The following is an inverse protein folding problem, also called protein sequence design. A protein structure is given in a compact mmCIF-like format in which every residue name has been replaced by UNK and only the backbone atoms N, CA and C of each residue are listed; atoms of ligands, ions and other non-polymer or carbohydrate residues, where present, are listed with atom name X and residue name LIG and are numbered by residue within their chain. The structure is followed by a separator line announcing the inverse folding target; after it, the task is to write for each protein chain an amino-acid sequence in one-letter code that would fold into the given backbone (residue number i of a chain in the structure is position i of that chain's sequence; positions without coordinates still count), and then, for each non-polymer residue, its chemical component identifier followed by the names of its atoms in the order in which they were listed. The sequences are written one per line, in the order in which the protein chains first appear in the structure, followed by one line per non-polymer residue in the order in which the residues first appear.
data_IF_020192710103
#
_entry.id   IF_020192710103
#
_cell.length_a   1.000
_cell.length_b   1.000
_cell.length_c   1.000
_cell.angle_alpha   90.00
_cell.angle_beta   90.00
_cell.angle_gamma   90.00
#
_symmetry.space_group_name_H-M   'P 1'
#
loop_
_entity.id
_entity.type
_entity.pdbx_description
1 polymer ?
#
# COMPACT_ATOMS: atom_id res chain seq x y z
N UNK A 1 4.11 -5.42 11.65
CA UNK A 1 2.43 -5.29 11.53
C UNK A 1 1.90 -6.59 12.14
N UNK A 2 0.86 -6.41 12.60
CA UNK A 2 -0.04 -7.29 13.53
C UNK A 2 -0.92 -8.52 12.43
N UNK A 3 0.28 -9.14 11.45
CA UNK A 3 -0.15 -9.95 11.11
C UNK A 3 0.40 -11.50 10.19
N UNK A 4 -0.66 -12.15 10.26
CA UNK A 4 0.14 -13.43 9.72
C UNK A 4 0.00 -14.33 8.53
N UNK A 5 0.74 -15.09 8.17
CA UNK A 5 0.03 -16.00 7.17
C UNK A 5 -0.03 -17.45 7.97
N UNK A 6 -1.19 -18.00 7.83
CA UNK A 6 -1.74 -19.51 7.62
C UNK A 6 -0.02 -20.26 7.67
N UNK A 7 0.49 -20.45 6.54
CA UNK A 7 2.27 -21.10 6.53
C UNK A 7 3.02 -20.73 7.60
N UNK A 8 3.36 -19.76 8.30
CA UNK A 8 3.81 -19.34 8.99
C UNK A 8 3.82 -20.24 10.32
N UNK A 9 2.52 -20.71 10.83
CA UNK A 9 1.95 -21.37 11.92
C UNK A 9 1.82 -22.39 11.57
N UNK A 10 2.76 -23.24 10.56
CA UNK A 10 2.42 -24.85 10.93
C UNK A 10 3.77 -25.70 11.75
N UNK A 11 4.74 -24.80 12.59
CA UNK A 11 5.36 -24.90 13.50
C UNK A 11 4.42 -24.61 14.92
N UNK A 12 3.34 -24.51 14.96
CA UNK A 12 2.49 -23.79 16.11
C UNK A 12 1.57 -24.40 16.14
N UNK A 13 0.71 -24.79 14.93
CA UNK A 13 -0.33 -25.78 14.63
C UNK A 13 -0.64 -26.42 13.98
N UNK A 14 -1.12 -27.37 14.03
CA UNK A 14 -1.35 -28.89 13.34
C UNK A 14 -2.32 -28.44 11.94
N UNK A 15 -3.17 -27.59 12.18
CA UNK A 15 -3.91 -27.18 10.92
C UNK A 15 -3.95 -25.86 11.33
N UNK A 16 -3.14 -25.01 10.16
CA UNK A 16 -2.89 -23.53 10.73
C UNK A 16 -4.28 -22.37 10.13
N UNK A 17 -4.85 -23.14 8.96
CA UNK A 17 -6.24 -22.50 8.15
C UNK A 17 -7.20 -22.60 9.25
N UNK A 18 -7.46 -23.84 9.36
CA UNK A 18 -8.83 -23.98 10.30
C UNK A 18 -8.54 -23.21 12.06
N UNK A 19 -7.39 -23.47 12.57
CA UNK A 19 -7.36 -22.86 13.82
C UNK A 19 -7.50 -20.84 13.68
N UNK A 20 -6.85 -20.16 12.37
CA UNK A 20 -6.93 -18.90 12.09
C UNK A 20 -8.46 -18.49 11.70
N UNK A 21 -8.79 -19.24 10.62
CA UNK A 21 -10.64 -19.32 11.03
C UNK A 21 -11.32 -19.42 11.72
N UNK A 22 -11.22 -20.05 12.81
CA UNK A 22 -11.44 -20.17 13.94
C UNK A 22 -11.56 -19.04 14.88
N UNK A 23 -10.42 -18.52 14.83
CA UNK A 23 -10.44 -16.66 15.51
C UNK A 23 -10.87 -15.96 14.60
N UNK A 24 -11.42 -16.09 13.30
CA UNK A 24 -12.13 -14.69 12.77
C UNK A 24 -13.29 -15.22 13.18
N UNK A 25 -14.01 -16.28 13.13
CA UNK A 25 -15.28 -16.60 13.72
C UNK A 25 -15.40 -15.99 14.85
N UNK A 26 -14.41 -16.15 15.98
CA UNK A 26 -14.86 -15.51 16.88
C UNK A 26 -13.91 -13.80 17.39
N UNK A 27 -14.44 -13.02 16.09
CA UNK A 27 -13.92 -11.83 15.83
C UNK A 27 -12.69 -11.44 16.81
N UNK A 28 -11.71 -12.18 16.51
CA UNK A 28 -10.32 -11.64 17.82
C UNK A 28 -8.91 -11.82 16.56
N UNK A 29 -9.17 -12.42 15.15
CA UNK A 29 -8.63 -11.75 14.03
C UNK A 29 -9.43 -12.10 12.30
N UNK A 30 -9.14 -10.88 12.14
CA UNK A 30 -9.81 -10.38 10.31
C UNK A 30 -8.96 -11.38 9.49
N UNK A 31 -9.72 -11.40 7.98
CA UNK A 31 -8.95 -12.20 6.92
C UNK A 31 -9.01 -11.08 6.13
N UNK A 32 -7.54 -10.68 5.61
CA UNK A 32 -7.16 -10.10 4.96
C UNK A 32 -7.06 -10.43 3.57
N UNK A 33 -6.76 -11.43 3.22
CA UNK A 33 -6.71 -12.27 1.42
C UNK A 33 -6.94 -13.80 2.15
N UNK A 34 -6.48 -14.63 1.25
CA UNK A 34 -6.39 -15.78 1.17
C UNK A 34 -5.04 -16.55 1.90
N UNK A 35 -5.04 -17.01 2.88
CA UNK A 35 -4.21 -17.39 3.84
C UNK A 35 -3.46 -16.53 4.93
N UNK A 36 -3.97 -15.25 4.53
CA UNK A 36 -3.28 -13.74 5.44
C UNK A 36 -4.55 -13.42 6.50
N UNK A 37 -4.41 -12.90 7.56
CA UNK A 37 -4.98 -12.77 8.59
C UNK A 37 -4.27 -11.42 9.08
N UNK A 38 -5.08 -10.57 10.06
CA UNK A 38 -4.27 -9.88 10.96
C UNK A 38 -5.15 -10.00 12.51
N UNK A 39 -4.66 -9.49 13.58
CA UNK A 39 -5.34 -9.26 14.57
C UNK A 39 -6.23 -7.93 15.01
N UNK A 40 -7.50 -8.17 15.16
CA UNK A 40 -8.45 -7.31 15.47
C UNK A 40 -7.79 -6.14 16.58
N UNK A 41 -7.94 -4.98 16.31
CA UNK A 41 -7.33 -4.30 17.58
C UNK A 41 -8.75 -4.66 18.77
N UNK A 42 -7.85 -4.50 20.55
CA UNK A 42 -8.84 -5.09 21.19
C UNK A 42 -10.07 -3.95 21.70
N UNK A 43 -10.14 -3.03 21.18
CA UNK A 43 -11.11 -2.33 21.29
C UNK A 43 -12.41 -2.24 20.18
N UNK A 44 -11.94 -2.80 19.39
CA UNK A 44 -12.87 -4.05 18.48
C UNK A 44 -12.99 -5.25 18.19
N UNK A 45 -12.98 -5.95 19.05
CA UNK A 45 -13.31 -6.97 19.42
C UNK A 45 -14.63 -7.17 19.91
N UNK A 46 -15.52 -7.74 18.43
CA UNK A 46 -17.04 -7.95 18.62
C UNK A 46 -17.79 -7.37 17.75
N UNK A 47 -16.96 -6.06 17.11
CA UNK A 47 -17.63 -5.42 16.27
C UNK A 47 -17.48 -5.74 14.89
N UNK A 48 -18.48 -4.97 14.00
CA UNK A 48 -18.09 -5.46 12.28
C UNK A 48 -16.87 -4.71 12.06
N UNK A 49 -15.77 -4.80 12.57
CA UNK A 49 -14.60 -3.83 12.04
C UNK A 49 -13.81 -4.83 11.21
N UNK A 50 -13.05 -3.82 10.09
CA UNK A 50 -12.18 -3.94 9.04
C UNK A 50 -11.56 -2.62 9.07
N UNK A 51 -10.18 -3.47 8.43
CA UNK A 51 -8.95 -2.27 8.60
C UNK A 51 -9.16 -1.18 7.24
N UNK A 52 -8.29 -0.46 7.33
CA UNK A 52 -8.60 0.70 6.09
C UNK A 52 -7.89 -0.34 4.36
N UNK A 53 -8.20 0.12 3.11
CA UNK A 53 -7.62 -0.47 2.02
C UNK A 53 -5.76 -0.42 2.36
N UNK A 54 -5.76 0.80 2.64
CA UNK A 54 -4.10 1.12 2.68
C UNK A 54 -3.62 -0.15 3.39
N UNK A 55 -4.07 0.23 5.00
CA UNK A 55 -3.45 -0.74 6.11
C UNK A 55 -3.47 -2.16 6.04
N UNK A 56 -4.80 -2.72 5.49
CA UNK A 56 -5.01 -4.30 4.38
C UNK A 56 -3.88 -4.42 3.63
N UNK A 57 -3.56 -3.48 2.49
CA UNK A 57 -2.22 -3.33 1.58
C UNK A 57 -1.10 -3.48 2.20
N UNK A 58 -0.76 -2.79 3.18
CA UNK A 58 0.30 -2.77 4.11
C UNK A 58 0.94 -3.81 4.13
N UNK A 59 -0.19 -4.79 5.10
CA UNK A 59 -0.16 -6.10 6.05
C UNK A 59 -0.01 -6.77 5.35
N UNK A 60 -0.80 -6.98 4.30
CA UNK A 60 -0.45 -8.36 3.23
C UNK A 60 0.70 -8.23 2.52
N UNK A 61 1.20 -6.55 2.21
CA UNK A 61 2.63 -7.10 1.32
C UNK A 61 3.75 -7.32 2.84
N UNK A 62 3.57 -6.58 3.98
CA UNK A 62 4.43 -6.98 4.96
C UNK A 62 4.64 -8.73 4.88
N UNK A 63 3.53 -9.34 5.38
CA UNK A 63 3.08 -10.46 5.28
C UNK A 63 3.82 -11.59 4.61
N UNK A 64 4.15 -10.90 3.29
CA UNK A 64 4.46 -11.52 1.66
C UNK A 64 6.45 -11.23 1.66
N UNK A 65 6.38 -10.29 2.10
CA UNK A 65 7.83 -9.90 1.82
C UNK A 65 8.91 -9.74 2.43
N UNK A 66 8.05 -9.47 4.55
CA UNK A 66 9.10 -9.31 5.58
C UNK A 66 8.78 -7.88 5.42
N UNK A 67 8.91 -7.66 6.83
CA UNK A 67 9.26 -5.97 7.36
C UNK A 67 10.04 -4.81 6.60
N UNK A 68 9.69 -3.78 6.70
CA UNK A 68 10.25 -2.76 5.91
C UNK A 68 10.86 -2.87 4.88
N UNK A 69 10.02 -3.55 4.05
CA UNK A 69 10.60 -4.21 2.35
C UNK A 69 9.23 -3.43 1.71
N UNK A 70 8.00 -3.77 1.78
CA UNK A 70 6.97 -3.35 0.90
C UNK A 70 6.93 -1.82 0.94
N UNK A 71 6.73 -1.01 -0.14
CA UNK A 71 6.41 0.32 0.02
C UNK A 71 5.39 1.04 -0.45
N UNK A 72 4.17 1.38 0.12
CA UNK A 72 2.99 2.18 -0.64
C UNK A 72 2.96 2.74 -1.14
N UNK A 73 2.64 3.47 -2.63
CA UNK A 73 3.04 4.11 -4.01
C UNK A 73 1.83 4.13 -4.79
N UNK A 74 2.02 5.04 -5.38
CA UNK A 74 0.81 5.81 -6.32
C UNK A 74 -0.35 6.34 -5.63
N UNK A 75 -1.53 6.07 -6.14
CA UNK A 75 -2.72 6.17 -5.80
C UNK A 75 -2.90 6.12 -4.33
N UNK A 76 -2.25 4.83 -3.72
CA UNK A 76 -2.68 4.09 -2.45
C UNK A 76 -1.57 5.20 -1.32
N UNK A 77 -0.26 5.95 -1.45
CA UNK A 77 0.39 6.23 -1.29
C UNK A 77 -0.26 8.04 -1.33
N UNK A 78 -0.99 8.56 -1.90
CA UNK A 78 -1.56 9.43 -2.74
C UNK A 78 -2.83 9.65 -1.42
N UNK A 79 -3.51 9.05 -1.46
CA UNK A 79 -4.59 8.86 -0.08
C UNK A 79 -3.61 9.27 1.17
N UNK A 80 -3.04 8.03 1.50
CA UNK A 80 -2.23 8.44 3.08
C UNK A 80 -1.26 9.53 3.04
N UNK A 81 -1.44 10.48 2.13
CA UNK A 81 -0.66 11.77 2.13
C UNK A 81 -2.24 12.66 1.81
N UNK A 82 -3.63 12.43 2.05
CA UNK A 82 -4.61 12.70 1.68
C UNK A 82 -5.14 13.67 0.87
N UNK A 83 -4.41 13.33 -0.92
CA UNK A 83 -4.40 14.35 -1.75
C UNK A 83 -5.45 13.43 -2.74
N UNK A 84 -5.64 12.42 -2.03
CA UNK A 84 -6.87 11.72 -2.86
C UNK A 84 -8.21 11.23 -1.67
N UNK A 85 -9.40 11.97 -1.17
CA UNK A 85 -10.47 11.71 -0.15
C UNK A 85 -11.24 10.38 -0.92
N UNK A 86 -11.62 10.48 -2.15
CA UNK A 86 -12.39 9.30 -2.66
C UNK A 86 -12.12 7.46 -2.39
N UNK A 87 -12.65 6.93 -2.16
CA UNK A 87 -12.38 5.68 -1.78
C UNK A 87 -11.91 4.68 -3.56
N UNK A 88 -10.63 3.75 -3.18
CA UNK A 88 -10.31 3.76 -4.38
C UNK A 88 -10.10 1.76 -3.79
N UNK A 89 -10.58 0.95 -5.19
CA UNK A 89 -10.64 -0.21 -5.21
C UNK A 89 -9.57 -1.38 -5.09
N UNK A 90 -8.41 -0.82 -5.65
CA UNK A 90 -7.02 -0.73 -5.57
C UNK A 90 -6.14 -0.51 -4.52
N UNK A 91 -5.45 -1.70 -3.85
CA UNK A 91 -4.15 -1.05 -2.85
C UNK A 91 -2.85 -1.51 -4.24
N UNK A 92 -2.49 -0.32 -3.92
CA UNK A 92 -0.74 -0.02 -4.90
C UNK A 92 0.21 -0.15 -3.74
N UNK A 93 1.15 -1.61 -4.10
CA UNK A 93 2.54 -1.11 -3.51
C UNK A 93 3.76 -1.74 -3.65
N UNK A 94 5.02 -1.12 -3.81
CA UNK A 94 5.89 -1.18 -4.26
C UNK A 94 6.69 -2.41 -3.28
N UNK A 95 7.24 -3.34 -4.34
CA UNK A 95 8.41 -5.02 -4.03
C UNK A 95 9.01 -5.11 -4.69
N UNK A 96 9.92 -5.81 -3.94
CA UNK A 96 11.62 -6.16 -5.21
C UNK A 96 10.99 -7.41 -5.97
N UNK A 97 10.12 -7.83 -6.14
CA UNK A 97 10.16 -9.43 -6.83
C UNK A 97 8.46 -8.98 -7.10
N UNK A 98 7.93 -9.49 -8.02
CA UNK A 98 6.63 -9.64 -9.42
C UNK A 98 5.99 -10.54 -8.16
N UNK A 99 4.60 -9.98 -8.19
CA UNK A 99 3.34 -10.99 -7.91
C UNK A 99 2.26 -10.97 -8.58
N UNK A 100 1.30 -12.22 -8.85
CA UNK A 100 0.01 -11.26 -9.33
C UNK A 100 -0.99 -10.55 -8.31
N UNK A 101 -1.37 -9.85 -8.44
CA UNK A 101 -2.73 -9.18 -7.57
C UNK A 101 -3.36 -10.59 -6.57
N UNK A 102 -3.96 -10.40 -5.81
CA UNK A 102 -4.61 -10.88 -4.21
C UNK A 102 -6.07 -9.78 -4.47
N UNK A 103 -7.20 -10.51 -4.36
CA UNK A 103 -8.49 -10.05 -3.93
C UNK A 103 -8.57 -10.03 -2.44
N UNK A 104 -8.57 -8.72 -1.81
CA UNK A 104 -9.31 -8.95 -0.56
C UNK A 104 -10.40 -9.95 -0.44
N UNK A 105 -10.34 -10.64 1.01
CA UNK A 105 -11.36 -11.87 1.59
C UNK A 105 -12.81 -10.84 2.42
N UNK A 106 -12.77 -9.54 2.41
CA UNK A 106 -13.59 -8.30 3.22
C UNK A 106 -14.30 -7.28 2.36
N UNK A 107 -13.90 -7.30 1.12
CA UNK A 107 -14.73 -6.60 0.34
C UNK A 107 -14.06 -6.88 -1.39
N UNK A 108 -15.14 -5.68 -1.64
CA UNK A 108 -14.76 -6.02 -3.45
C UNK A 108 -13.30 -5.34 -3.69
N UNK A 109 -12.09 -5.58 -3.74
CA UNK A 109 -10.97 -4.93 -4.23
C UNK A 109 -9.72 -5.72 -4.26
N UNK A 110 -8.97 -5.23 -4.56
CA UNK A 110 -7.30 -6.27 -4.62
C UNK A 110 -5.93 -5.10 -4.48
N UNK A 111 -5.42 -6.30 -3.95
CA UNK A 111 -3.65 -5.25 -4.24
C UNK A 111 -2.64 -5.86 -5.33
N UNK A 112 -2.24 -4.89 -5.73
CA UNK A 112 -1.30 -4.95 -6.84
C UNK A 112 0.07 -4.46 -6.64
N UNK A 113 0.60 -5.44 -6.71
CA UNK A 113 2.34 -5.26 -6.56
C UNK A 113 2.49 -4.89 -7.79
N UNK A 114 3.70 -3.80 -7.56
CA UNK A 114 4.50 -3.31 -8.73
C UNK A 114 5.89 -3.47 -8.09
N UNK A 115 6.28 -4.25 -9.20
CA UNK A 115 8.32 -4.40 -8.68
C UNK A 115 8.85 -3.34 -8.77
N UNK A 116 9.84 -2.80 -7.86
CA UNK A 116 10.40 -1.34 -8.16
C UNK A 116 12.02 -2.23 -7.05
N UNK A 117 12.61 -1.54 -7.44
CA UNK A 117 13.85 -1.15 -6.77
C UNK A 117 13.67 -0.46 -5.52
N UNK A 118 13.19 -1.43 -4.60
CA UNK A 118 12.78 -0.62 -2.93
C UNK A 118 13.11 0.44 -2.74
N UNK A 119 14.78 -0.50 -2.11
CA UNK A 119 15.67 0.67 -1.58
C UNK A 119 15.95 2.19 -2.42
N UNK A 120 15.84 2.59 -4.06
CA UNK A 120 15.71 3.65 -4.41
C UNK A 120 14.44 4.79 -4.26
N UNK A 121 13.52 3.96 -3.43
CA UNK A 121 12.12 4.88 -3.62
C UNK A 121 12.49 5.80 -2.29
N UNK A 122 11.82 7.41 -2.47
CA UNK A 122 12.03 7.62 -1.28
C UNK A 122 10.87 7.54 -0.29
N UNK A 123 10.77 7.14 1.17
CA UNK A 123 9.53 6.69 1.54
C UNK A 123 9.63 6.98 3.08
N UNK A 124 8.41 7.20 3.78
CA UNK A 124 8.52 7.74 5.19
C UNK A 124 7.94 6.77 6.00
N UNK A 125 7.94 6.35 6.84
CA UNK A 125 7.17 5.36 7.95
C UNK A 125 6.00 5.92 8.79
N UNK A 126 4.73 5.32 7.91
CA UNK A 126 3.22 6.37 9.03
C UNK A 126 2.55 4.85 9.27
N UNK A 127 1.69 5.60 10.66
CA UNK A 127 1.30 4.71 11.35
C UNK A 127 0.12 4.91 10.95
N UNK A 128 -0.26 3.08 10.86
CA UNK A 128 -2.19 2.40 10.16
C UNK A 128 -2.45 2.06 11.36
N UNK A 129 -3.52 1.08 11.16
CA UNK A 129 -3.96 0.44 12.16
C UNK A 129 -3.83 -0.90 12.65
N UNK A 130 -3.25 -1.17 11.67
CA UNK A 130 -2.01 -2.38 11.53
C UNK A 130 -0.89 -2.56 12.07
N UNK A 131 -0.02 -0.85 12.35
CA UNK A 131 1.09 -0.92 12.46
C UNK A 131 1.47 0.07 11.45
N UNK A 132 3.09 0.15 11.35
CA UNK A 132 3.75 1.07 10.55
C UNK A 132 3.47 0.75 9.31
N UNK A 133 3.67 1.24 7.97
CA UNK A 133 4.06 0.86 6.74
C UNK A 133 5.32 2.12 6.29
N UNK A 134 5.91 1.50 5.25
CA UNK A 134 6.73 2.53 4.33
C UNK A 134 5.90 3.10 3.45
N UNK A 135 5.67 4.58 3.24
CA UNK A 135 4.83 5.17 1.76
C UNK A 135 6.14 6.18 0.91
N UNK A 136 5.64 6.15 -0.07
CA UNK A 136 6.85 7.12 -0.64
C UNK A 136 6.07 8.83 -0.42
N UNK A 137 7.18 9.18 -0.22
CA UNK A 137 7.02 11.15 -0.24
C UNK A 137 6.13 11.22 -0.81
N UNK A 138 5.20 12.48 -1.08
CA UNK A 138 4.84 13.28 -1.88
C UNK A 138 4.88 13.63 -3.11
N UNK A 139 6.35 13.66 -3.05
CA UNK A 139 7.47 13.91 -4.47
C UNK A 139 7.89 12.76 -5.12
N UNK A 140 7.96 11.37 -4.71
CA UNK A 140 8.30 9.94 -4.94
C UNK A 140 6.83 10.03 -5.79
N UNK A 141 5.98 10.05 -5.05
CA UNK A 141 4.04 9.73 -5.32
C UNK A 141 4.08 10.65 -6.65
N UNK A 142 4.27 11.67 -6.62
CA UNK A 142 4.24 12.46 -7.59
C UNK A 142 4.26 11.96 -9.20
N UNK A 143 5.96 11.68 -9.11
CA UNK A 143 7.04 10.81 -10.07
C UNK A 143 6.29 9.88 -10.43
N UNK A 144 5.72 8.81 -9.57
CA UNK A 144 5.20 7.35 -9.88
C UNK A 144 3.98 7.04 -10.55
N UNK A 145 2.90 8.14 -10.08
CA UNK A 145 1.80 8.07 -10.50
C UNK A 145 2.31 9.32 -12.17
N UNK A 146 2.82 9.60 -12.34
CA UNK A 146 2.89 10.54 -14.05
C UNK A 146 3.81 9.79 -14.65
N UNK A 147 4.51 8.94 -13.95
CA UNK A 147 5.41 7.75 -14.75
C UNK A 147 4.05 6.89 -15.62
N UNK A 148 2.85 6.62 -14.64
CA UNK A 148 2.11 5.10 -14.80
C UNK A 148 1.15 5.51 -16.08
N UNK A 149 0.98 4.76 -16.84
CA UNK A 149 0.47 4.24 -17.96
C UNK A 149 -0.80 5.72 -17.87
N UNK A 150 -0.37 6.52 -19.10
CA UNK A 150 -1.91 7.76 -19.09
C UNK A 150 -3.43 7.05 -19.59
N UNK A 151 -3.51 5.99 -19.67
CA UNK A 151 -4.79 5.15 -20.73
C UNK A 151 -5.15 4.56 -19.36
N UNK A 152 -4.41 4.69 -17.99
CA UNK A 152 -5.10 4.12 -16.54
C UNK A 152 -6.30 5.32 -15.57
N UNK A 153 -7.25 5.59 -15.87
CA UNK A 153 -8.03 6.71 -14.70
C UNK A 153 -6.97 8.25 -14.92
N UNK A 154 -6.75 8.34 -15.85
CA UNK A 154 -6.14 9.94 -15.86
C UNK A 154 -6.58 10.94 -14.67
N UNK A 155 -8.33 10.89 -15.20
CA UNK A 155 -8.64 12.28 -14.26
C UNK A 155 -8.49 11.63 -12.51
N UNK A 156 -8.32 11.12 -11.96
CA UNK A 156 -7.71 10.13 -10.32
C UNK A 156 -6.13 10.94 -10.34
N UNK A 157 -5.66 9.98 -11.29
CA UNK A 157 -4.34 10.66 -11.32
C UNK A 157 -3.59 11.63 -11.55
N UNK A 158 -4.44 12.36 -11.98
CA UNK A 158 -4.35 14.03 -12.41
C UNK A 158 -5.08 14.72 -10.80
N UNK A 159 -5.74 14.78 -10.44
CA UNK A 159 -6.30 14.90 -9.63
C UNK A 159 -5.53 14.80 -7.98
N UNK A 160 -4.87 13.61 -7.45
CA UNK A 160 -3.71 13.05 -7.16
C UNK A 160 -2.69 13.87 -7.01
N UNK A 161 -2.01 14.35 -8.31
CA UNK A 161 -1.15 15.02 -8.74
C UNK A 161 -0.97 16.53 -8.23
N UNK A 162 -2.36 16.93 -8.49
CA UNK A 162 -2.51 18.42 -8.42
C UNK A 162 -2.58 18.41 -7.18
N UNK A 163 -3.24 18.02 -5.96
CA UNK A 163 -3.63 17.43 -4.61
C UNK A 163 -1.94 17.84 -3.75
N UNK A 164 -1.00 17.11 -4.58
CA UNK A 164 0.09 16.55 -3.91
C UNK A 164 1.15 18.06 -4.71
N UNK A 165 1.08 18.25 -5.64
CA UNK A 165 2.46 18.63 -5.91
C UNK A 165 2.66 20.08 -5.36
N UNK A 166 1.66 21.00 -4.42
CA UNK A 166 1.87 21.84 -3.89
C UNK A 166 2.47 21.76 -2.66
N UNK A 167 2.80 20.56 -2.34
CA UNK A 167 3.20 20.09 -0.91
C UNK A 167 5.01 19.56 -1.26
N UNK A 168 4.97 19.48 -2.40
CA UNK A 168 6.08 18.59 -2.89
C UNK A 168 7.77 19.85 -2.68
N UNK A 169 8.64 18.94 -2.22
CA UNK A 169 9.99 20.16 -2.42
C UNK A 169 10.66 19.97 -3.78
N UNK A 170 10.52 21.18 -4.53
CA UNK A 170 10.93 21.26 -5.90
C UNK A 170 12.30 20.40 -5.76
N UNK A 171 13.11 20.49 -5.14
CA UNK A 171 14.42 20.21 -4.85
C UNK A 171 14.54 18.97 -4.79
N UNK A 172 13.81 18.49 -3.75
CA UNK A 172 13.62 16.99 -3.61
C UNK A 172 13.53 16.25 -5.08
N UNK A 173 12.00 17.16 -5.51
CA UNK A 173 11.75 16.34 -6.85
C UNK A 173 12.53 16.14 -8.03
N UNK A 174 13.34 17.05 -8.35
CA UNK A 174 14.77 16.91 -9.44
C UNK A 174 15.07 16.11 -8.73
N UNK A 175 16.32 15.92 -7.53
CA UNK A 175 17.09 15.21 -7.02
C UNK A 175 16.67 13.24 -7.38
N UNK A 176 15.14 13.14 -7.05
CA UNK A 176 14.59 11.82 -7.09
C UNK A 176 14.37 11.44 -8.74
N UNK A 177 13.97 12.89 -9.26
CA UNK A 177 13.76 12.38 -11.05
C UNK A 177 15.17 12.35 -11.73
N UNK A 178 16.12 12.88 -11.08
CA UNK A 178 17.79 12.48 -11.60
C UNK A 178 18.38 11.45 -11.53
N UNK A 179 17.94 10.86 -9.89
CA UNK A 179 18.30 9.35 -9.33
C UNK A 179 17.70 7.96 -10.07
N UNK A 180 16.21 8.48 -10.55
CA UNK A 180 15.31 7.31 -10.93
C UNK A 180 15.14 7.45 -12.36
N UNK A 181 15.74 8.05 -13.35
CA UNK A 181 15.89 8.70 -14.59
C UNK A 181 14.52 8.91 -15.11
N UNK A 182 14.24 9.89 -14.27
CA UNK A 182 12.37 10.58 -14.16
C UNK A 182 12.27 12.27 -15.04
N UNK A 183 13.46 12.32 -15.81
CA UNK A 183 13.74 14.06 -15.85
C UNK A 183 13.18 14.12 -16.71
N UNK A 184 12.33 13.50 -17.77
CA UNK A 184 11.48 13.84 -19.04
C UNK A 184 10.47 13.61 -18.06
N UNK A 185 9.68 13.04 -17.29
CA UNK A 185 8.46 12.94 -16.84
C UNK A 185 8.37 14.46 -15.81
N UNK A 186 9.11 14.55 -14.67
CA UNK A 186 9.42 15.23 -14.48
C UNK A 186 9.27 16.72 -15.33
N UNK A 187 9.57 16.92 -15.84
CA UNK A 187 9.77 18.44 -17.19
C UNK A 187 8.07 18.67 -17.49
N UNK A 188 7.27 17.44 -17.93
CA UNK A 188 6.47 17.36 -18.29
C UNK A 188 5.07 17.53 -17.44
N UNK A 189 5.01 17.30 -15.99
CA UNK A 189 4.58 17.99 -15.17
C UNK A 189 4.76 19.12 -14.81
N UNK A 190 6.02 19.64 -14.81
CA UNK A 190 6.53 21.08 -14.47
C UNK A 190 5.91 21.78 -15.63
N UNK A 191 5.85 21.48 -16.87
CA UNK A 191 5.62 22.37 -18.15
C UNK A 191 3.91 22.53 -17.99
N UNK A 192 3.09 21.48 -17.17
CA UNK A 192 1.71 21.40 -17.29
C UNK A 192 0.96 22.65 -16.01
N UNK A 193 2.01 22.69 -15.13
CA UNK A 193 1.70 23.69 -14.06
C UNK A 193 2.12 24.79 -13.98
#
# INVERSE_FOLDING_TARGET
MRTVRAADLAGVYAFPGPALAALAHRGVAHRLAHGIFCAVPPEHVGDTWRPSLEAATAAIATALYGDRIPVLTGLTAARMHHALPRAIGVGYVAVPTQRREMRLADRDGEVRFVMRKVANLEAVAVTTELGRALVTTPEQTVLDLARADPRADDLVTQEAIDALWPHCDPVMLEEIAVRQRMRATHARIAAGR
#
